data_IF_904142063966
#
_entry.id   IF_904142063966
#
_cell.length_a   1.000
_cell.length_b   1.000
_cell.length_c   1.000
_cell.angle_alpha   90.00
_cell.angle_beta   90.00
_cell.angle_gamma   90.00
#
_symmetry.space_group_name_H-M   'P 1'
#
loop_
_entity.id
_entity.type
_entity.pdbx_description
1 polymer ?
#
# COMPACT_ATOMS: atom_id res chain seq x y z
N UNK A 1 14.20 8.56 2.97
CA UNK A 1 12.96 8.34 4.40
C UNK A 1 11.91 7.57 4.04
N UNK A 2 11.52 6.30 4.28
CA UNK A 2 10.50 5.18 3.91
C UNK A 2 9.69 5.87 4.75
N UNK A 3 8.22 6.83 4.13
CA UNK A 3 6.92 6.91 5.13
C UNK A 3 6.47 5.32 5.24
N UNK A 4 6.35 4.65 6.22
CA UNK A 4 5.54 3.61 6.73
C UNK A 4 4.24 4.24 7.15
N UNK A 5 3.07 3.98 6.31
CA UNK A 5 2.06 4.07 6.55
C UNK A 5 1.12 3.37 6.80
N UNK A 6 0.17 3.36 8.24
CA UNK A 6 -0.80 1.95 8.08
C UNK A 6 -2.10 2.53 8.21
N UNK A 7 -2.56 2.01 7.12
CA UNK A 7 -4.07 2.76 6.82
C UNK A 7 -5.25 1.70 8.13
N UNK A 8 -5.21 1.19 8.45
CA UNK A 8 -5.75 -0.24 9.38
C UNK A 8 -5.95 0.84 10.77
N UNK A 9 -4.76 1.30 11.36
CA UNK A 9 -4.35 1.86 12.38
C UNK A 9 -5.07 3.24 12.80
N UNK A 10 -5.06 4.09 11.53
CA UNK A 10 -5.39 5.59 11.95
C UNK A 10 -7.17 5.50 11.86
N UNK A 11 -8.27 4.37 11.08
CA UNK A 11 -9.16 4.68 11.12
C UNK A 11 -9.88 3.85 12.41
N UNK A 12 -9.08 3.17 13.33
CA UNK A 12 -9.68 2.89 14.62
C UNK A 12 -9.00 3.18 15.47
N UNK A 13 -7.52 4.15 15.73
CA UNK A 13 -7.38 4.84 16.40
C UNK A 13 -8.24 6.07 16.10
N UNK A 14 -9.05 6.73 15.47
CA UNK A 14 -9.59 7.88 15.05
C UNK A 14 -8.67 9.04 14.55
N UNK A 15 -7.51 8.63 14.29
CA UNK A 15 -6.50 10.02 13.32
C UNK A 15 -7.36 9.86 12.14
N UNK A 16 -7.75 9.31 11.28
CA UNK A 16 -8.57 9.41 10.06
C UNK A 16 -10.07 9.28 10.55
N UNK A 17 -11.05 9.83 10.22
CA UNK A 17 -12.78 9.89 10.85
C UNK A 17 -13.17 8.81 9.49
N UNK A 18 -12.51 8.76 8.14
CA UNK A 18 -12.58 8.59 6.93
C UNK A 18 -11.93 8.29 5.86
N UNK A 19 -11.91 6.80 5.36
CA UNK A 19 -10.98 6.44 4.55
C UNK A 19 -11.01 7.64 3.24
N UNK A 20 -11.74 7.77 3.01
CA UNK A 20 -11.65 8.86 1.56
C UNK A 20 -10.85 10.35 2.19
N UNK A 21 -10.43 10.35 3.45
CA UNK A 21 -9.54 11.82 3.78
C UNK A 21 -8.50 11.37 3.96
N UNK A 22 -7.95 10.04 3.62
CA UNK A 22 -6.86 9.14 3.69
C UNK A 22 -5.44 10.05 3.47
N UNK A 23 -4.42 10.49 3.75
CA UNK A 23 -3.46 11.24 2.77
C UNK A 23 -2.95 9.90 1.78
N UNK A 24 -2.96 8.79 1.84
CA UNK A 24 -1.89 7.43 0.98
C UNK A 24 -1.99 8.41 -0.39
N UNK A 25 -3.08 9.23 -1.17
CA UNK A 25 -3.09 9.50 -2.29
C UNK A 25 -2.38 10.67 -2.65
N UNK A 26 -2.41 11.42 -1.81
CA UNK A 26 -1.38 12.65 -1.81
C UNK A 26 0.09 12.55 -1.37
N UNK A 27 0.30 11.29 -1.18
CA UNK A 27 1.60 10.95 -0.23
C UNK A 27 2.53 10.02 -1.79
N UNK A 28 1.32 9.28 -2.60
CA UNK A 28 1.81 9.10 -4.01
C UNK A 28 1.99 9.94 -4.36
N UNK A 29 1.18 11.05 -4.81
CA UNK A 29 1.60 12.07 -5.66
C UNK A 29 2.25 12.98 -5.52
N UNK A 30 3.02 12.90 -4.13
CA UNK A 30 4.40 13.45 -3.93
C UNK A 30 5.49 12.64 -3.87
N UNK A 31 5.32 11.39 -4.62
CA UNK A 31 6.63 10.91 -4.63
C UNK A 31 6.79 10.13 -3.48
N UNK A 32 6.23 9.82 -2.26
CA UNK A 32 6.66 9.19 -0.82
C UNK A 32 6.23 7.55 -1.73
N UNK A 33 6.75 6.92 -0.78
CA UNK A 33 7.26 5.51 -0.59
C UNK A 33 6.07 5.19 0.78
N UNK A 34 4.73 5.22 0.22
CA UNK A 34 3.90 4.90 1.03
C UNK A 34 3.66 3.36 0.74
N UNK A 35 2.88 2.66 2.04
CA UNK A 35 2.94 0.73 1.87
C UNK A 35 1.69 0.81 2.64
N UNK A 36 0.93 0.07 2.18
CA UNK A 36 -0.80 -0.93 3.18
C UNK A 36 0.06 -1.91 3.96
N UNK A 37 -0.62 -1.41 5.30
CA UNK A 37 -0.53 -2.68 6.11
C UNK A 37 -1.17 -2.93 7.17
N UNK A 38 -1.72 -4.29 7.29
CA UNK A 38 -2.43 -4.99 8.03
C UNK A 38 -2.61 -4.67 9.94
N UNK A 39 -1.30 -4.24 10.26
CA UNK A 39 -1.02 -4.23 11.61
C UNK A 39 -1.29 -5.33 12.32
N UNK A 40 -2.44 -5.13 13.40
CA UNK A 40 -2.54 -6.14 14.54
C UNK A 40 -4.08 -6.74 13.33
N UNK A 41 -4.53 -7.38 12.26
CA UNK A 41 -5.59 -7.97 11.60
C UNK A 41 -6.83 -8.87 12.67
N UNK A 42 -5.97 -9.12 13.61
CA UNK A 42 -6.93 -10.07 14.77
C UNK A 42 -7.46 -8.85 15.59
N UNK A 43 -7.02 -7.58 16.12
CA UNK A 43 -7.50 -6.40 16.65
C UNK A 43 -8.41 -5.18 15.79
N UNK A 44 -8.25 -5.48 14.74
CA UNK A 44 -9.11 -3.86 14.19
C UNK A 44 -9.79 -4.82 12.45
N UNK A 45 -9.75 -6.27 12.31
CA UNK A 45 -10.64 -6.81 11.78
C UNK A 45 -10.37 -6.30 10.23
N UNK A 46 -9.07 -6.20 9.52
CA UNK A 46 -8.94 -5.28 8.78
C UNK A 46 -7.65 -6.09 8.13
N UNK A 47 -7.65 -7.36 7.25
CA UNK A 47 -6.51 -8.30 6.80
C UNK A 47 -6.29 -7.42 5.43
N UNK A 48 -4.83 -7.46 4.98
CA UNK A 48 -3.81 -7.16 4.08
C UNK A 48 -5.16 -7.16 2.99
N UNK A 49 -5.87 -8.01 2.26
CA UNK A 49 -6.22 -8.06 1.28
C UNK A 49 -7.24 -7.02 1.15
N UNK A 50 -7.89 -6.91 2.29
CA UNK A 50 -9.24 -6.09 2.48
C UNK A 50 -8.91 -4.99 2.99
N UNK A 51 -7.76 -4.37 3.14
CA UNK A 51 -7.32 -3.40 3.45
C UNK A 51 -7.00 -2.21 1.99
N UNK A 52 -6.28 -2.92 1.41
CA UNK A 52 -5.99 -2.70 -0.32
C UNK A 52 -7.09 -2.42 -1.23
N UNK A 53 -8.64 -3.62 -0.97
CA UNK A 53 -9.49 -3.83 -1.71
C UNK A 53 -10.47 -1.86 -1.23
N UNK A 54 -10.40 -1.99 0.03
CA UNK A 54 -11.30 -0.71 0.65
C UNK A 54 -10.75 0.26 0.24
N UNK A 55 -8.92 1.02 0.86
CA UNK A 55 -8.51 1.84 0.32
C UNK A 55 -8.28 2.31 -1.26
N UNK A 56 -8.32 1.30 -1.84
CA UNK A 56 -8.19 1.49 -3.62
C UNK A 56 -9.68 2.64 -4.23
N UNK A 57 -10.81 1.74 -3.40
CA UNK A 57 -11.97 2.10 -3.50
C UNK A 57 -12.40 3.36 -3.29
N UNK A 58 -12.03 3.69 -1.35
CA UNK A 58 -11.95 5.09 -0.85
C UNK A 58 -11.14 6.16 -1.67
N UNK A 59 -10.40 5.89 -2.06
CA UNK A 59 -9.29 6.88 -2.66
C UNK A 59 -9.19 6.96 -3.73
N UNK A 60 -10.31 6.23 -4.81
CA UNK A 60 -10.21 5.86 -6.10
C UNK A 60 -8.50 5.79 -6.80
N UNK A 61 -8.14 4.97 -5.98
CA UNK A 61 -6.29 4.75 -7.03
C UNK A 61 -7.10 4.07 -8.24
N UNK A 62 -5.99 4.58 -8.84
CA UNK A 62 -5.60 4.36 -10.22
C UNK A 62 -5.14 2.64 -10.21
N UNK A 63 -4.74 2.09 -11.40
CA UNK A 63 -4.09 0.40 -11.54
C UNK A 63 -2.64 0.97 -11.10
N UNK A 64 -2.28 2.31 -11.68
CA UNK A 64 -0.37 2.69 -11.38
C UNK A 64 -0.32 2.96 -9.97
N UNK A 65 -1.25 3.85 -9.92
CA UNK A 65 -1.11 3.97 -8.09
C UNK A 65 -0.50 2.59 -7.52
N UNK A 66 -1.82 1.57 -7.64
CA UNK A 66 -1.95 0.31 -6.77
C UNK A 66 -0.46 -0.51 -7.15
N UNK A 67 0.11 -0.69 -8.45
CA UNK A 67 1.43 -0.94 -8.68
C UNK A 67 2.61 -0.30 -8.27
N UNK A 68 2.12 1.14 -7.79
CA UNK A 68 3.36 1.75 -6.81
C UNK A 68 3.49 1.43 -5.50
N UNK A 69 2.13 1.16 -4.83
CA UNK A 69 2.09 0.92 -3.96
C UNK A 69 2.94 -1.00 -3.59
N UNK A 70 2.66 -1.69 -4.40
CA UNK A 70 3.10 -2.82 -4.34
C UNK A 70 4.46 -2.92 -4.60
N UNK A 71 5.16 -1.84 -5.30
CA UNK A 71 6.96 -1.78 -5.33
C UNK A 71 7.18 -1.47 -4.56
N UNK A 72 6.91 -0.26 -3.79
CA UNK A 72 7.21 0.05 -1.96
C UNK A 72 7.04 -0.29 -1.41
N UNK A 73 6.34 -1.49 -1.21
CA UNK A 73 6.39 -2.72 -0.02
C UNK A 73 7.58 -3.36 -0.28
N UNK A 74 8.13 -3.59 -1.43
CA UNK A 74 9.46 -4.62 -1.77
C UNK A 74 10.63 -3.38 -1.08
N UNK A 75 10.26 -2.19 -2.02
CA UNK A 75 11.62 -1.35 -2.03
C UNK A 75 11.99 -0.55 -0.65
N UNK A 76 10.70 -0.39 0.09
CA UNK A 76 11.11 0.17 1.63
C UNK A 76 11.20 -1.05 2.55
N UNK A 77 11.06 -2.43 2.09
CA UNK A 77 11.53 -3.58 2.88
C UNK A 77 12.74 -3.84 3.42
N UNK A 78 13.46 -4.73 4.67
CA UNK A 78 14.82 -4.74 4.49
C UNK A 78 14.87 -5.91 4.37
N UNK A 79 14.69 -6.42 2.67
CA UNK A 79 14.96 -7.30 1.91
C UNK A 79 16.94 -7.25 1.28
N UNK A 80 17.30 -8.14 0.95
CA UNK A 80 18.33 -8.25 0.01
C UNK A 80 18.19 -6.99 -1.13
N UNK A 81 19.00 -6.27 -1.93
CA UNK A 81 19.04 -6.02 -3.47
C UNK A 81 18.65 -7.07 -4.54
N UNK A 82 19.23 -7.96 -3.91
CA UNK A 82 18.85 -8.69 -5.27
C UNK A 82 16.91 -9.72 -4.75
N UNK A 83 16.67 -9.96 -3.38
CA UNK A 83 15.26 -10.32 -3.69
C UNK A 83 14.69 -9.12 -3.70
N UNK A 84 14.86 -8.02 -3.90
CA UNK A 84 13.67 -6.88 -4.05
C UNK A 84 13.92 -6.94 -5.18
N UNK A 85 14.71 -6.96 -6.40
CA UNK A 85 14.86 -6.74 -7.62
C UNK A 85 13.96 -8.00 -8.61
N UNK A 86 14.15 -9.27 -7.77
CA UNK A 86 13.29 -10.62 -8.17
C UNK A 86 11.85 -10.04 -7.82
N UNK A 87 11.64 -9.60 -6.54
CA UNK A 87 9.93 -9.37 -6.46
C UNK A 87 9.54 -8.42 -7.15
N UNK A 88 10.16 -7.23 -7.63
CA UNK A 88 9.95 -6.01 -8.42
C UNK A 88 9.44 -6.71 -9.81
N UNK A 89 10.03 -7.84 -10.63
CA UNK A 89 10.41 -8.44 -11.97
C UNK A 89 9.13 -9.00 -12.00
N UNK A 90 8.89 -9.95 -10.59
CA UNK A 90 7.52 -10.81 -10.52
C UNK A 90 5.82 -9.91 -10.71
N UNK A 91 6.37 -8.55 -10.12
CA UNK A 91 5.28 -7.63 -10.39
C UNK A 91 5.17 -7.17 -11.81
N UNK A 92 6.15 -6.81 -12.68
CA UNK A 92 6.19 -6.74 -13.89
C UNK A 92 5.71 -7.45 -15.12
N UNK A 93 5.94 -8.45 -14.39
CA UNK A 93 4.99 -9.95 -15.36
C UNK A 93 4.06 -9.95 -14.72
N UNK A 94 3.35 -9.83 -13.78
CA UNK A 94 1.79 -9.71 -13.85
C UNK A 94 1.45 -8.77 -14.27
N UNK A 95 1.76 -7.82 -14.15
CA UNK A 95 1.60 -5.84 -14.89
C UNK A 95 1.45 -6.60 -16.19
N UNK A 96 2.34 -6.74 -17.10
CA UNK A 96 2.38 -7.55 -18.40
C UNK A 96 1.41 -8.24 -18.97
N UNK A 97 1.07 -9.42 -17.78
CA UNK A 97 0.06 -10.54 -18.10
C UNK A 97 -1.23 -9.92 -18.07
N UNK A 98 -1.47 -8.80 -17.03
CA UNK A 98 -2.91 -8.58 -16.94
C UNK A 98 -3.40 -7.36 -17.81
N UNK A 99 -4.12 -8.02 -19.30
CA UNK A 99 -4.71 -7.05 -20.47
C UNK A 99 -5.73 -8.14 -20.00
#
# INVERSE_FOLDING_TARGET
MVSLIMICRLLKLCVVDDLTSHPLKTMLALGLRATINSDDPAYFGGYLGQNWIETARALDLSRDELVTLARNSFTGSFLAPDEITTHLAAIDAYVAGAN
#
